data_IF_290732341267
#
_entry.id   IF_290732341267
#
_cell.length_a   1.000
_cell.length_b   1.000
_cell.length_c   1.000
_cell.angle_alpha   90.00
_cell.angle_beta   90.00
_cell.angle_gamma   90.00
#
_symmetry.space_group_name_H-M   'P 1'
#
loop_
_entity.id
_entity.type
_entity.pdbx_description
1 polymer ?
#
# COMPACT_ATOMS: atom_id res chain seq x y z
N UNK A 1 23.85 25.74 -11.81
CA UNK A 1 22.56 25.29 -11.62
C UNK A 1 22.68 24.07 -10.99
N UNK A 2 23.05 24.33 -9.28
CA UNK A 2 23.20 23.62 -8.24
C UNK A 2 22.07 22.19 -8.13
N UNK A 3 23.19 20.87 -8.26
CA UNK A 3 22.08 19.97 -8.59
C UNK A 3 21.92 19.55 -6.86
N UNK A 4 20.16 19.70 -6.73
CA UNK A 4 19.67 19.77 -5.59
C UNK A 4 20.40 18.34 -4.82
N UNK A 5 20.61 18.44 -3.88
CA UNK A 5 21.41 17.75 -2.88
C UNK A 5 20.25 17.22 -1.78
N UNK A 6 20.32 16.15 -1.68
CA UNK A 6 19.64 15.26 -0.46
C UNK A 6 20.03 14.83 0.61
N UNK A 7 19.72 14.65 1.90
CA UNK A 7 20.46 13.76 2.86
C UNK A 7 20.26 12.09 2.58
N UNK A 8 21.19 11.75 2.49
CA UNK A 8 21.53 10.32 1.88
C UNK A 8 21.08 9.34 3.56
N UNK A 9 21.62 10.15 4.62
CA UNK A 9 21.13 9.57 6.03
C UNK A 9 19.93 9.30 6.00
N UNK A 10 18.85 10.07 6.04
CA UNK A 10 17.59 10.25 6.05
C UNK A 10 17.21 8.51 5.07
N UNK A 11 17.42 9.01 4.08
CA UNK A 11 17.68 7.81 3.00
C UNK A 11 17.52 6.08 3.11
N UNK A 12 18.74 6.13 4.12
CA UNK A 12 19.48 5.06 3.98
C UNK A 12 18.55 4.60 4.88
N UNK A 13 17.83 5.38 6.05
CA UNK A 13 16.94 5.15 7.13
C UNK A 13 15.76 4.33 6.34
N UNK A 14 15.57 4.89 5.12
CA UNK A 14 14.05 4.17 5.11
C UNK A 14 14.34 3.00 4.52
N UNK A 15 15.50 2.25 3.94
CA UNK A 15 15.63 0.54 3.58
C UNK A 15 15.75 0.33 5.08
N UNK A 16 16.54 0.86 5.83
CA UNK A 16 16.70 -0.11 7.07
C UNK A 16 14.97 -0.23 7.84
N UNK A 17 14.28 1.01 7.75
CA UNK A 17 12.88 0.60 8.17
C UNK A 17 12.31 -0.25 7.69
N UNK A 18 12.13 0.00 5.86
CA UNK A 18 11.52 -1.04 5.19
C UNK A 18 11.86 -2.34 5.71
N UNK A 19 13.35 -3.12 6.12
CA UNK A 19 13.53 -4.08 6.43
C UNK A 19 13.26 -4.58 7.67
N UNK A 20 12.83 -3.72 8.57
CA UNK A 20 12.34 -3.94 9.65
C UNK A 20 10.88 -4.50 9.78
N UNK A 21 10.14 -3.43 8.88
CA UNK A 21 9.11 -4.01 8.52
C UNK A 21 8.81 -5.34 7.84
N UNK A 22 9.61 -5.95 6.95
CA UNK A 22 9.86 -6.94 5.96
C UNK A 22 9.86 -8.03 7.41
N UNK A 23 10.82 -7.94 8.09
CA UNK A 23 11.11 -8.49 9.28
C UNK A 23 10.18 -9.30 10.08
N UNK A 24 9.90 -7.98 10.60
CA UNK A 24 8.04 -8.04 11.54
C UNK A 24 6.79 -9.00 11.04
N UNK A 25 6.62 -8.67 9.67
CA UNK A 25 5.67 -9.13 9.10
C UNK A 25 5.95 -10.59 8.61
N UNK A 26 7.15 -10.71 8.13
CA UNK A 26 7.91 -12.29 7.77
C UNK A 26 7.40 -13.27 8.63
N UNK A 27 7.72 -12.93 9.87
CA UNK A 27 8.39 -13.73 11.40
C UNK A 27 7.12 -13.78 12.23
N UNK A 28 6.10 -12.79 11.97
CA UNK A 28 4.93 -13.05 13.03
C UNK A 28 3.80 -13.44 12.08
N UNK A 29 3.70 -13.19 10.63
CA UNK A 29 2.75 -14.34 9.40
C UNK A 29 2.69 -15.68 9.47
N UNK A 30 4.47 -16.03 9.61
CA UNK A 30 4.85 -16.95 9.66
C UNK A 30 4.21 -18.06 10.83
N UNK A 31 3.48 -17.69 11.73
CA UNK A 31 3.09 -17.99 12.72
C UNK A 31 4.06 -18.85 13.65
N UNK A 32 5.22 -18.32 14.46
CA UNK A 32 6.01 -18.80 14.93
C UNK A 32 5.43 -19.98 15.99
N UNK A 33 5.60 -21.36 16.44
CA UNK A 33 5.25 -22.70 17.31
C UNK A 33 5.43 -22.32 18.41
N UNK A 34 6.64 -20.81 18.86
CA UNK A 34 7.15 -20.63 20.66
C UNK A 34 5.73 -19.88 20.99
N UNK A 35 4.77 -18.79 20.23
CA UNK A 35 3.68 -18.81 20.72
C UNK A 35 2.72 -19.43 21.17
N UNK A 36 2.78 -20.74 21.48
CA UNK A 36 1.46 -21.50 21.51
C UNK A 36 1.60 -21.88 23.04
N UNK A 37 2.88 -21.45 23.57
CA UNK A 37 2.67 -21.00 25.53
C UNK A 37 2.27 -19.67 26.07
N UNK A 38 0.53 -20.37 26.31
CA UNK A 38 0.13 -19.47 27.30
C UNK A 38 0.55 -19.19 28.46
N UNK A 39 1.84 -18.75 28.74
CA UNK A 39 2.70 -19.11 30.09
C UNK A 39 3.50 -17.57 29.97
N UNK A 40 3.05 -16.55 30.42
CA UNK A 40 3.87 -15.62 30.36
C UNK A 40 5.05 -15.45 31.20
N UNK A 41 6.75 -15.98 30.16
CA UNK A 41 7.83 -16.16 30.67
C UNK A 41 8.85 -15.56 30.20
N UNK A 42 10.38 -15.19 30.12
CA UNK A 42 11.05 -14.85 29.83
C UNK A 42 11.36 -14.28 28.39
N UNK A 43 10.90 -15.86 27.50
CA UNK A 43 11.10 -15.97 26.40
C UNK A 43 9.89 -15.04 25.68
N UNK A 44 8.55 -14.76 26.21
CA UNK A 44 7.66 -14.14 26.13
C UNK A 44 7.62 -12.86 25.88
N UNK A 45 8.80 -12.06 26.74
CA UNK A 45 9.02 -11.07 26.97
C UNK A 45 10.22 -10.55 26.42
N UNK A 46 11.27 -11.41 25.88
CA UNK A 46 11.67 -11.05 24.64
C UNK A 46 11.53 -11.39 23.42
N UNK A 47 10.49 -12.17 22.97
CA UNK A 47 9.83 -11.95 21.98
C UNK A 47 8.84 -10.76 21.25
N UNK A 48 8.20 -9.99 22.63
CA UNK A 48 7.52 -8.49 22.52
C UNK A 48 8.64 -7.73 22.45
N UNK A 49 9.27 -7.99 23.14
CA UNK A 49 10.43 -6.42 22.61
C UNK A 49 10.71 -6.81 21.46
N UNK A 50 11.02 -8.14 21.00
CA UNK A 50 11.62 -8.18 19.39
C UNK A 50 10.63 -7.37 18.80
N UNK A 51 9.62 -7.88 18.61
CA UNK A 51 8.24 -7.50 18.12
C UNK A 51 8.29 -5.44 18.15
N UNK A 52 8.44 -5.33 19.34
CA UNK A 52 7.90 -3.83 19.26
C UNK A 52 9.15 -2.93 18.81
N UNK A 53 10.31 -3.88 18.40
CA UNK A 53 11.81 -3.56 18.06
C UNK A 53 11.36 -2.87 16.16
N UNK A 54 10.99 -4.49 15.79
CA UNK A 54 10.50 -4.19 14.54
C UNK A 54 9.06 -3.58 13.92
N UNK A 55 8.34 -3.33 14.72
CA UNK A 55 7.21 -2.80 14.41
C UNK A 55 7.29 -1.16 14.40
N UNK A 56 8.55 -0.53 14.93
CA UNK A 56 8.56 0.91 14.83
C UNK A 56 9.70 1.10 13.88
N UNK A 57 9.76 0.08 12.83
CA UNK A 57 10.16 0.22 11.46
C UNK A 57 9.01 1.16 11.00
N UNK A 58 7.86 0.98 10.99
CA UNK A 58 6.71 1.78 10.09
C UNK A 58 6.43 3.30 10.17
N UNK A 59 7.23 3.38 11.55
CA UNK A 59 6.91 4.84 12.22
C UNK A 59 8.21 5.52 11.55
N UNK A 60 9.07 4.86 11.54
CA UNK A 60 10.74 5.38 11.37
C UNK A 60 10.34 5.79 9.64
N UNK A 61 9.97 4.77 8.72
CA UNK A 61 9.76 5.20 7.59
C UNK A 61 8.75 6.27 7.08
N UNK A 62 7.50 6.54 7.41
CA UNK A 62 6.89 7.72 7.34
C UNK A 62 7.14 8.60 7.64
N UNK A 63 7.72 8.91 9.09
CA UNK A 63 8.63 10.35 9.77
C UNK A 63 9.43 10.48 8.59
N UNK A 64 10.27 10.03 8.23
CA UNK A 64 11.56 9.73 7.49
C UNK A 64 11.56 10.44 6.32
N UNK A 65 10.57 9.80 5.37
CA UNK A 65 10.24 10.33 4.18
C UNK A 65 9.03 11.92 4.03
N UNK A 66 8.91 12.01 5.50
CA UNK A 66 7.68 13.28 5.49
C UNK A 66 9.19 14.59 5.74
N UNK A 67 9.90 14.09 6.69
CA UNK A 67 10.90 14.96 6.26
C UNK A 67 12.10 15.25 4.96
N UNK A 68 12.27 14.43 3.86
CA UNK A 68 12.58 13.79 3.07
C UNK A 68 11.61 15.25 1.88
N UNK A 69 10.61 14.90 1.86
CA UNK A 69 9.48 15.81 0.94
C UNK A 69 9.93 16.66 1.45
N UNK A 70 9.79 17.56 2.19
CA UNK A 70 10.16 18.71 2.77
C UNK A 70 11.25 19.92 2.21
N UNK A 71 12.35 18.87 1.52
CA UNK A 71 13.03 19.42 0.56
C UNK A 71 12.64 20.32 -0.29
N UNK A 72 11.79 19.66 -0.85
CA UNK A 72 11.38 19.62 -2.30
C UNK A 72 9.65 20.23 -2.26
N UNK A 73 9.46 20.96 -1.49
CA UNK A 73 7.78 21.47 -1.14
C UNK A 73 6.95 21.63 -2.76
N UNK A 74 7.61 22.11 -3.71
CA UNK A 74 6.71 22.28 -5.15
C UNK A 74 7.37 21.27 -5.87
N UNK A 75 7.68 20.13 -5.63
CA UNK A 75 7.61 18.48 -6.09
C UNK A 75 6.84 17.65 -5.16
N UNK A 76 6.36 17.93 -4.31
CA UNK A 76 5.14 17.06 -3.46
C UNK A 76 4.09 16.26 -3.65
N UNK A 77 3.09 16.70 -4.71
CA UNK A 77 2.37 15.88 -4.93
C UNK A 77 2.72 15.19 -6.22
N UNK A 78 3.79 15.74 -7.17
CA UNK A 78 4.45 14.99 -8.03
C UNK A 78 5.02 13.56 -7.33
N UNK A 79 5.65 13.68 -6.58
CA UNK A 79 6.70 12.85 -5.87
C UNK A 79 5.14 11.35 -5.27
N UNK A 80 4.20 12.40 -4.56
CA UNK A 80 3.08 11.46 -3.91
C UNK A 80 2.26 10.74 -5.17
N UNK A 81 2.23 11.15 -6.13
CA UNK A 81 1.33 10.56 -7.69
C UNK A 81 2.24 9.73 -7.99
N UNK A 82 3.58 10.12 -8.02
CA UNK A 82 4.80 9.02 -8.55
C UNK A 82 4.81 7.37 -7.50
N UNK A 83 4.83 7.91 -6.28
CA UNK A 83 4.75 6.80 -5.00
C UNK A 83 3.75 5.83 -5.27
N UNK A 84 2.97 6.64 -5.30
CA UNK A 84 1.08 6.02 -6.18
C UNK A 84 1.20 5.12 -7.00
N UNK A 85 1.75 5.85 -7.97
CA UNK A 85 1.15 4.81 -9.41
C UNK A 85 2.47 3.61 -9.08
N UNK A 86 3.35 4.13 -8.34
CA UNK A 86 4.38 2.80 -8.10
C UNK A 86 3.99 1.60 -7.39
N UNK A 87 3.58 2.08 -6.21
CA UNK A 87 2.69 0.73 -5.28
C UNK A 87 1.56 0.01 -6.84
N UNK A 88 1.10 0.74 -7.00
CA UNK A 88 0.18 -0.08 -8.23
C UNK A 88 1.08 -1.43 -9.06
N UNK A 89 1.97 -0.32 -9.49
CA UNK A 89 3.18 -1.06 -10.25
C UNK A 89 3.82 -2.58 -9.87
N UNK A 90 4.26 -2.25 -8.80
CA UNK A 90 5.25 -3.27 -7.76
C UNK A 90 4.14 -4.43 -7.60
N UNK A 91 2.83 -3.97 -6.62
CA UNK A 91 2.21 -4.63 -6.35
C UNK A 91 0.99 -5.77 -7.26
N UNK A 92 0.92 -5.13 -8.46
CA UNK A 92 0.49 -5.58 -9.11
C UNK A 92 1.49 -6.62 -10.38
N UNK A 93 2.85 -6.42 -10.53
CA UNK A 93 4.39 -7.47 -10.52
C UNK A 93 4.42 -8.15 -10.27
N UNK A 94 4.48 -8.28 -8.56
CA UNK A 94 4.56 -8.99 -7.34
C UNK A 94 3.69 -9.64 -7.50
N UNK A 95 2.37 -9.58 -7.69
CA UNK A 95 1.22 -10.67 -7.99
C UNK A 95 0.99 -11.54 -9.21
N UNK A 96 1.46 -10.86 -10.48
CA UNK A 96 2.09 -11.52 -11.37
C UNK A 96 3.03 -13.11 -11.63
N UNK A 97 4.20 -12.06 -10.56
CA UNK A 97 5.40 -13.04 -10.42
C UNK A 97 4.94 -14.37 -9.74
N UNK A 98 4.11 -13.84 -8.65
CA UNK A 98 3.93 -14.73 -7.08
C UNK A 98 2.85 -15.92 -7.89
N UNK A 99 2.08 -15.57 -8.65
CA UNK A 99 1.17 -16.17 -9.03
C UNK A 99 1.35 -17.02 -10.28
N UNK A 100 2.16 -16.94 -11.01
CA UNK A 100 3.32 -17.87 -11.93
C UNK A 100 3.90 -18.91 -11.10
N UNK A 101 4.78 -18.92 -10.12
CA UNK A 101 5.24 -19.57 -9.07
C UNK A 101 4.05 -20.50 -8.47
N UNK A 102 3.04 -20.13 -7.87
CA UNK A 102 1.79 -20.70 -6.97
C UNK A 102 1.15 -21.41 -7.47
N UNK A 103 1.41 -20.83 -9.00
CA UNK A 103 0.11 -21.98 -10.35
C UNK A 103 -2.03 -21.54 -9.57
N UNK A 104 -1.92 -20.07 -8.77
CA UNK A 104 -2.96 -20.47 -8.71
C UNK A 104 -3.33 -17.98 -8.38
N UNK A 105 -4.60 -17.98 -9.35
CA UNK A 105 -4.78 -16.78 -9.64
C UNK A 105 -5.93 -16.44 -9.11
N UNK A 106 -6.34 -15.47 -8.30
CA UNK A 106 -7.33 -15.04 -8.16
C UNK A 106 -7.66 -13.39 -8.18
N UNK A 107 -8.66 -13.35 -9.04
CA UNK A 107 -9.34 -11.91 -9.77
C UNK A 107 -9.31 -10.91 -8.60
N UNK A 108 -10.13 -11.59 -7.82
CA UNK A 108 -9.74 -10.33 -6.28
C UNK A 108 -8.71 -9.81 -5.90
N UNK A 109 -7.83 -10.78 -5.82
CA UNK A 109 -6.57 -10.26 -5.26
C UNK A 109 -5.63 -9.24 -6.64
N UNK A 110 -6.03 -9.52 -7.86
CA UNK A 110 -5.56 -8.57 -8.80
C UNK A 110 -6.45 -7.25 -8.81
N UNK A 111 -7.79 -7.08 -8.22
CA UNK A 111 -8.30 -5.72 -8.24
C UNK A 111 -8.26 -5.33 -6.98
N UNK A 112 -7.39 -5.98 -5.78
CA UNK A 112 -6.98 -5.51 -4.55
C UNK A 112 -5.49 -4.80 -5.25
N UNK A 113 -4.75 -5.05 -5.86
CA UNK A 113 -3.71 -4.46 -6.30
C UNK A 113 -4.07 -3.20 -7.33
N UNK A 114 -5.04 -3.11 -8.00
CA UNK A 114 -4.80 -1.88 -8.66
C UNK A 114 -5.70 -1.06 -8.52
N UNK A 115 -6.96 -1.30 -7.64
CA UNK A 115 -7.58 -0.49 -6.74
C UNK A 115 -7.55 -0.22 -4.98
N UNK A 116 -6.41 0.13 -4.74
CA UNK A 116 -6.08 -0.64 -3.49
C UNK A 116 -6.56 0.99 -2.43
N UNK A 117 -7.17 2.10 -2.86
CA UNK A 117 -8.20 3.37 -2.50
C UNK A 117 -9.07 2.71 -2.16
N UNK A 118 -9.59 2.33 -2.84
CA UNK A 118 -11.35 1.84 -2.92
C UNK A 118 -11.56 0.44 -2.42
N UNK A 119 -10.25 -0.63 -2.18
CA UNK A 119 -10.37 -1.63 -1.64
C UNK A 119 -9.84 -1.60 -0.38
N UNK A 120 -9.29 -0.71 -0.26
CA UNK A 120 -7.85 -0.29 1.25
C UNK A 120 -7.28 -1.44 2.02
N UNK A 121 -6.95 -1.66 0.73
CA UNK A 121 -5.56 -3.13 0.58
C UNK A 121 -4.32 -3.04 1.06
N UNK A 122 -4.08 -0.92 1.06
CA UNK A 122 -2.51 -0.23 1.40
C UNK A 122 -3.19 0.99 2.18
N UNK A 123 -3.79 0.47 3.39
CA UNK A 123 -4.31 1.68 4.14
C UNK A 123 -3.18 2.74 4.77
N UNK A 124 -1.87 2.18 5.46
CA UNK A 124 -1.13 2.97 5.91
C UNK A 124 -0.08 3.50 4.43
N UNK A 125 0.38 2.85 3.20
CA UNK A 125 0.85 3.51 2.22
C UNK A 125 -0.20 4.24 1.53
N UNK A 126 -1.41 4.68 1.51
CA UNK A 126 -2.71 5.37 1.21
C UNK A 126 -2.57 6.25 2.04
N UNK A 127 -2.76 6.50 3.65
CA UNK A 127 -2.37 7.56 4.47
C UNK A 127 -0.75 8.35 4.07
N UNK A 128 0.15 7.24 3.76
CA UNK A 128 1.09 8.30 4.19
C UNK A 128 1.66 8.87 2.43
N UNK A 129 0.72 8.58 1.13
CA UNK A 129 0.30 9.52 0.14
C UNK A 129 -0.34 10.45 0.49
N UNK A 130 -1.78 10.66 1.28
CA UNK A 130 -2.10 11.91 1.55
C UNK A 130 -1.62 12.77 2.66
N UNK A 131 -0.77 12.06 2.98
CA UNK A 131 0.22 13.15 4.09
C UNK A 131 0.77 13.90 3.02
N UNK A 132 1.55 13.06 2.01
CA UNK A 132 2.64 14.05 1.43
C UNK A 132 2.03 14.91 0.25
N UNK A 133 0.62 14.69 -0.41
CA UNK A 133 0.03 15.72 -0.77
C UNK A 133 -0.41 16.66 -0.02
N UNK A 134 -0.67 16.87 1.34
CA UNK A 134 -1.02 17.81 2.42
C UNK A 134 0.41 18.95 2.68
N UNK A 135 1.71 18.65 2.03
CA UNK A 135 2.78 19.51 2.84
C UNK A 135 2.68 20.87 2.71
N UNK A 136 1.76 21.16 1.29
CA UNK A 136 1.95 22.76 0.99
C UNK A 136 1.00 23.58 1.89
N UNK A 137 0.53 22.84 1.92
CA UNK A 137 -0.95 23.12 3.22
C UNK A 137 -0.49 23.05 4.70
N UNK A 138 0.11 22.30 5.15
CA UNK A 138 0.53 22.19 6.30
C UNK A 138 1.92 22.92 6.46
N UNK A 139 2.58 23.17 5.62
CA UNK A 139 3.49 24.19 5.75
C UNK A 139 3.35 25.58 6.34
N UNK A 140 1.76 26.18 4.66
CA UNK A 140 0.92 27.63 5.32
C UNK A 140 0.25 27.83 7.09
N UNK A 141 -0.13 26.05 7.21
CA UNK A 141 -1.01 25.84 8.46
C UNK A 141 -0.03 26.30 10.02
N UNK A 142 1.47 25.46 9.90
CA UNK A 142 2.62 25.16 10.55
C UNK A 142 2.86 26.69 11.11
N UNK A 143 3.12 27.85 10.34
CA UNK A 143 3.22 29.30 10.41
C UNK A 143 3.00 30.02 11.08
N UNK A 144 1.11 29.68 11.38
CA UNK A 144 0.13 30.31 11.57
C UNK A 144 -0.23 29.55 12.79
N UNK A 145 -0.85 28.63 13.21
CA UNK A 145 -1.23 27.54 14.06
C UNK A 145 -0.44 26.67 14.73
N UNK A 146 1.08 26.84 14.99
CA UNK A 146 1.85 25.97 16.03
C UNK A 146 1.54 25.41 16.86
N UNK A 147 1.09 25.77 17.91
CA UNK A 147 0.39 24.94 19.17
C UNK A 147 -0.54 24.69 18.78
N UNK A 148 -1.61 24.56 17.99
CA UNK A 148 -2.66 23.74 17.65
C UNK A 148 -2.45 22.52 16.87
N UNK A 149 -1.40 22.42 16.11
CA UNK A 149 -0.51 21.69 14.89
C UNK A 149 -0.23 20.72 15.90
N UNK A 150 0.83 21.07 16.79
CA UNK A 150 1.51 20.64 17.67
C UNK A 150 0.60 19.66 19.08
N UNK A 151 -0.26 20.36 19.07
CA UNK A 151 -1.08 20.01 20.64
C UNK A 151 -2.14 18.23 19.80
N UNK A 152 -2.86 18.93 18.72
CA UNK A 152 -3.47 17.61 17.64
C UNK A 152 -2.77 16.40 17.29
N UNK A 153 -1.51 16.51 17.19
CA UNK A 153 -0.59 15.23 16.83
C UNK A 153 -0.24 15.01 18.17
N UNK A 154 0.00 15.37 19.32
CA UNK A 154 -0.24 14.73 20.69
C UNK A 154 -0.67 13.59 21.27
N UNK A 155 -1.97 14.94 20.95
CA UNK A 155 -3.80 14.27 21.27
C UNK A 155 -3.95 12.85 20.20
N UNK A 156 -3.63 12.91 19.11
CA UNK A 156 -3.78 11.82 18.02
C UNK A 156 -2.96 10.63 18.66
N UNK A 157 -1.38 11.13 19.02
CA UNK A 157 -0.59 9.90 19.20
C UNK A 157 -0.52 8.90 20.51
N UNK A 158 -0.99 10.23 21.86
CA UNK A 158 -1.38 9.90 23.10
C UNK A 158 -2.65 8.90 23.01
N UNK A 159 -4.16 9.62 23.08
CA UNK A 159 -5.12 8.90 22.91
C UNK A 159 -5.54 7.38 23.30
N UNK A 160 -4.78 6.76 21.63
CA UNK A 160 -4.48 5.39 21.84
C UNK A 160 -3.99 4.49 22.84
N UNK A 161 -3.02 4.70 22.95
CA UNK A 161 -1.90 4.38 24.20
C UNK A 161 -2.70 4.60 25.58
N UNK A 162 -3.30 5.84 26.03
CA UNK A 162 -4.24 6.12 27.53
C UNK A 162 -5.07 5.17 27.64
N UNK A 163 -6.08 5.79 26.36
CA UNK A 163 -7.75 5.33 26.59
C UNK A 163 -7.84 3.63 26.02
N UNK A 164 -6.61 3.31 25.43
CA UNK A 164 -7.10 1.93 24.91
C UNK A 164 -8.35 1.68 23.65
N UNK A 165 -8.50 2.91 23.22
CA UNK A 165 -9.81 3.55 22.26
C UNK A 165 -9.30 3.83 21.24
N UNK A 166 -9.64 3.34 20.02
CA UNK A 166 -9.10 4.11 18.55
C UNK A 166 -10.28 4.87 18.24
N UNK A 167 -10.48 6.03 19.57
CA UNK A 167 -11.04 7.47 19.08
C UNK A 167 -11.27 8.09 17.73
N UNK A 168 -10.29 7.98 17.04
CA UNK A 168 -10.32 8.53 15.60
C UNK A 168 -10.08 7.69 14.54
N UNK A 169 -10.21 6.19 14.81
CA UNK A 169 -10.12 5.43 13.90
C UNK A 169 -8.14 5.31 13.29
N UNK A 170 -7.51 6.03 14.40
CA UNK A 170 -6.30 6.15 14.22
C UNK A 170 -5.47 4.78 13.84
N UNK A 171 -6.03 3.61 14.38
CA UNK A 171 -5.64 1.92 14.26
C UNK A 171 -5.47 1.77 12.80
N UNK A 172 -6.90 2.42 11.71
CA UNK A 172 -6.89 2.09 10.71
C UNK A 172 -5.99 2.76 9.67
N UNK A 173 -5.00 2.08 9.19
CA UNK A 173 -3.62 2.33 8.63
C UNK A 173 -3.47 4.12 8.05
N UNK A 174 -4.70 4.40 6.94
CA UNK A 174 -4.47 5.54 6.60
C UNK A 174 -4.63 6.74 7.48
N UNK A 175 -5.07 6.80 8.65
CA UNK A 175 -5.24 7.87 9.73
C UNK A 175 -3.59 7.82 9.75
N UNK A 176 -3.37 6.73 10.36
CA UNK A 176 -2.16 6.27 11.00
C UNK A 176 -0.83 7.00 10.07
N UNK A 177 -0.91 6.60 8.54
CA UNK A 177 0.14 6.78 7.94
C UNK A 177 0.37 8.39 7.63
N UNK A 178 -1.13 9.07 7.40
CA UNK A 178 -1.52 10.31 7.47
C UNK A 178 -0.21 11.20 8.74
N UNK A 179 -1.20 10.30 10.20
CA UNK A 179 -0.43 11.48 10.81
C UNK A 179 1.07 11.41 11.22
N UNK A 180 1.92 10.11 10.68
CA UNK A 180 3.02 9.87 10.89
C UNK A 180 4.07 10.85 9.83
N UNK A 181 3.65 10.99 8.72
CA UNK A 181 4.22 12.18 7.42
C UNK A 181 3.77 13.23 8.16
N UNK A 182 2.60 13.76 8.56
CA UNK A 182 2.58 14.98 8.97
C UNK A 182 3.43 15.44 10.57
N UNK A 183 4.09 14.19 11.03
CA UNK A 183 4.84 14.45 11.97
C UNK A 183 6.34 14.46 11.49
N UNK A 184 6.51 13.90 10.35
CA UNK A 184 7.93 13.83 9.86
C UNK A 184 8.08 15.60 9.27
N UNK A 185 6.98 16.38 8.81
CA UNK A 185 7.43 17.77 8.73
C UNK A 185 7.23 18.77 9.98
N UNK A 186 6.38 18.50 10.62
CA UNK A 186 6.45 19.13 12.26
C UNK A 186 8.23 19.08 12.74
N UNK A 187 8.99 17.86 12.82
CA UNK A 187 10.22 17.81 13.19
C UNK A 187 10.72 18.55 12.14
N UNK A 188 10.81 18.46 11.13
CA UNK A 188 11.59 19.90 10.14
C UNK A 188 11.71 20.96 10.94
N UNK A 189 10.63 21.56 11.09
CA UNK A 189 10.15 22.71 11.59
C UNK A 189 11.07 22.68 13.12
N UNK A 190 11.49 21.93 13.95
CA UNK A 190 11.71 22.25 15.08
C UNK A 190 12.62 21.76 15.43
N UNK A 191 13.62 21.06 13.76
CA UNK A 191 14.86 20.71 13.86
C UNK A 191 15.95 21.34 14.68
N UNK A 192 15.76 22.92 14.27
CA UNK A 192 16.74 24.15 14.87
C UNK A 192 16.79 24.09 16.01
N UNK A 193 15.90 24.17 16.97
CA UNK A 193 15.58 24.45 18.29
C UNK A 193 15.68 23.01 19.24
N UNK A 194 16.31 22.06 18.60
CA UNK A 194 16.55 21.15 19.73
C UNK A 194 18.21 21.09 19.34
N UNK A 195 18.53 21.02 20.68
CA UNK A 195 20.19 20.59 20.48
C UNK A 195 20.58 18.77 20.24
N UNK A 196 21.42 18.21 19.85
CA UNK A 196 21.51 17.07 19.53
C UNK A 196 22.02 16.30 21.25
N UNK A 197 22.50 16.58 22.24
CA UNK A 197 22.12 16.09 23.66
C UNK A 197 20.53 16.01 23.95
N UNK A 198 20.22 16.76 24.12
CA UNK A 198 18.45 16.39 24.05
C UNK A 198 17.94 15.67 23.26
N UNK A 199 18.05 15.83 22.08
CA UNK A 199 17.60 14.55 21.30
C UNK A 199 17.79 13.10 21.65
N UNK A 200 19.13 13.23 22.05
CA UNK A 200 20.25 11.90 22.40
C UNK A 200 19.77 11.39 23.92
N UNK A 201 19.07 12.13 24.51
CA UNK A 201 18.51 11.88 26.03
C UNK A 201 17.13 11.52 26.01
N UNK A 202 16.31 11.61 25.18
CA UNK A 202 15.09 11.45 24.81
C UNK A 202 14.93 10.26 24.18
N UNK A 203 16.05 9.86 23.27
CA UNK A 203 15.87 8.33 22.45
C UNK A 203 15.89 7.45 23.85
N UNK A 204 17.41 7.75 24.87
CA UNK A 204 17.53 6.94 25.55
C UNK A 204 17.09 6.61 26.48
N UNK A 205 16.14 8.07 27.28
CA UNK A 205 14.86 7.61 27.68
C UNK A 205 13.67 6.85 27.36
N UNK A 206 13.24 7.16 26.27
CA UNK A 206 11.84 6.54 25.70
C UNK A 206 12.32 5.21 25.45
N UNK A 207 13.48 5.00 24.72
CA UNK A 207 14.27 3.19 24.59
C UNK A 207 14.00 2.39 26.03
N UNK A 208 15.00 3.02 27.23
CA UNK A 208 14.32 2.56 28.39
C UNK A 208 12.84 2.06 29.39
N UNK A 209 12.19 2.94 29.24
CA UNK A 209 10.64 3.44 29.26
C UNK A 209 10.15 2.16 28.07
N UNK A 210 10.25 1.92 27.00
CA UNK A 210 9.73 1.19 25.77
C UNK A 210 9.96 -0.47 25.99
N UNK A 211 11.21 -0.54 26.59
CA UNK A 211 11.90 -1.87 27.02
C UNK A 211 11.02 -2.67 28.31
N UNK A 212 11.38 -1.93 29.57
CA UNK A 212 10.69 -1.90 30.71
C UNK A 212 9.00 -1.92 30.61
N UNK A 213 8.74 -1.62 29.71
CA UNK A 213 6.66 -1.25 29.89
C UNK A 213 6.76 -2.82 28.95
N UNK A 214 7.47 -2.71 27.95
CA UNK A 214 6.87 -4.13 26.79
C UNK A 214 7.21 -5.65 27.87
N UNK A 215 8.53 -5.32 28.29
CA UNK A 215 8.84 -6.54 29.09
C UNK A 215 7.73 -6.74 30.65
N UNK A 216 7.32 -5.98 31.30
CA UNK A 216 6.48 -6.21 32.66
C UNK A 216 5.06 -6.24 32.13
N UNK A 217 4.23 -5.23 30.93
CA UNK A 217 3.18 -5.29 30.81
C UNK A 217 2.12 -6.60 30.51
N UNK A 218 2.28 -7.44 30.71
CA UNK A 218 2.08 -8.73 30.02
C UNK A 218 1.84 -9.36 31.49
N UNK A 219 3.01 -9.76 32.48
CA UNK A 219 2.66 -9.52 33.22
C UNK A 219 1.16 -8.84 34.20
N UNK A 220 1.64 -7.70 34.43
CA UNK A 220 0.73 -6.93 35.09
C UNK A 220 -1.10 -7.26 34.42
N UNK A 221 -1.12 -7.29 33.15
CA UNK A 221 -2.59 -7.39 32.48
C UNK A 221 -2.82 -8.57 32.91
N UNK A 222 -1.90 -9.88 32.51
CA UNK A 222 -2.83 -11.28 33.12
C UNK A 222 -2.97 -11.12 34.76
N UNK A 223 -1.98 -10.15 35.56
CA UNK A 223 -2.41 -10.57 36.79
C UNK A 223 -4.03 -9.41 37.11
N UNK A 224 -3.55 -8.46 36.72
CA UNK A 224 -5.22 -7.49 36.56
C UNK A 224 -6.14 -8.01 35.72
N UNK A 225 -6.26 -8.32 35.00
CA UNK A 225 -7.47 -8.75 33.62
C UNK A 225 -7.47 -9.86 33.39
N UNK A 226 -6.43 -11.37 33.82
CA UNK A 226 -6.85 -12.20 33.21
C UNK A 226 -6.51 -12.29 31.61
N UNK A 227 -6.00 -11.12 31.18
CA UNK A 227 -5.54 -11.25 29.48
C UNK A 227 -4.45 -10.60 28.85
N UNK A 228 -4.22 -10.51 27.70
CA UNK A 228 -2.89 -9.03 27.40
C UNK A 228 -3.60 -8.16 26.51
N UNK A 229 -4.95 -7.83 26.86
CA UNK A 229 -5.46 -6.70 26.62
C UNK A 229 -4.63 -5.01 26.90
N UNK A 230 -3.95 -5.34 27.74
CA UNK A 230 -3.03 -3.89 27.87
C UNK A 230 -1.70 -4.58 27.69
N UNK A 231 -1.42 -4.80 27.85
CA UNK A 231 0.18 -5.19 26.99
C UNK A 231 0.17 -5.20 25.88
N UNK A 232 -0.68 -5.25 24.60
CA UNK A 232 -1.04 -5.43 23.39
C UNK A 232 -1.22 -3.51 22.61
N UNK A 233 -1.48 -2.75 23.74
CA UNK A 233 -0.83 -1.14 24.15
C UNK A 233 0.35 -0.88 23.60
N UNK A 234 0.89 -1.32 24.01
CA UNK A 234 2.45 -1.22 23.94
C UNK A 234 3.62 -1.77 23.14
N UNK A 235 2.61 -3.07 22.54
CA UNK A 235 3.25 -4.16 20.76
C UNK A 235 2.61 -3.74 20.24
N UNK A 236 1.76 -2.43 19.67
CA UNK A 236 1.48 -2.08 18.42
C UNK A 236 2.43 -1.14 18.55
N UNK A 237 2.22 -0.76 16.47
CA UNK A 237 2.86 0.44 15.88
C UNK A 237 1.83 1.75 16.40
N UNK A 238 0.92 1.91 16.56
CA UNK A 238 -0.02 2.79 17.35
C UNK A 238 0.28 3.56 18.44
N UNK A 239 1.66 2.28 19.15
CA UNK A 239 2.36 3.10 20.79
C UNK A 239 2.35 4.27 20.42
N UNK A 240 2.50 5.38 21.66
CA UNK A 240 3.12 6.50 21.75
C UNK A 240 4.32 6.60 21.58
N UNK A 241 5.18 5.35 22.64
CA UNK A 241 6.45 5.23 22.96
C UNK A 241 7.38 4.61 21.92
N UNK A 242 6.74 3.87 20.87
CA UNK A 242 7.60 3.63 19.56
C UNK A 242 7.09 4.82 18.41
N UNK A 243 6.32 5.85 18.23
CA UNK A 243 5.67 6.61 17.38
C UNK A 243 6.75 7.91 17.96
N UNK A 244 7.12 8.13 19.18
CA UNK A 244 7.97 9.05 19.61
C UNK A 244 9.31 8.63 19.61
N UNK A 245 9.90 7.56 20.02
CA UNK A 245 11.24 7.10 19.48
C UNK A 245 11.53 7.27 18.22
N UNK A 246 10.77 6.65 17.31
CA UNK A 246 11.20 6.45 15.83
C UNK A 246 11.20 8.29 15.35
N UNK A 247 10.43 8.85 16.34
CA UNK A 247 10.60 10.76 15.59
C UNK A 247 11.84 11.50 16.27
N UNK A 248 12.19 10.77 17.38
CA UNK A 248 13.19 11.30 17.55
C UNK A 248 14.91 10.47 16.99
N UNK A 249 14.40 9.51 16.46
CA UNK A 249 15.76 8.48 15.90
C UNK A 249 15.84 9.30 14.38
N UNK A 250 14.89 9.53 13.83
CA UNK A 250 14.30 10.35 12.69
C UNK A 250 15.28 11.86 12.80
N UNK A 251 15.03 12.62 14.01
CA UNK A 251 15.30 14.24 14.12
C UNK A 251 16.39 13.74 14.27
N UNK A 252 17.33 12.91 14.77
CA UNK A 252 18.80 12.53 15.33
C UNK A 252 19.53 12.85 13.41
N UNK A 253 19.50 11.49 12.79
CA UNK A 253 19.67 11.25 11.67
C UNK A 253 19.55 12.24 10.73
N UNK A 254 18.51 13.22 10.85
CA UNK A 254 18.67 14.41 9.91
C UNK A 254 19.28 15.64 10.23
N UNK A 255 19.80 15.70 11.50
CA UNK A 255 20.97 16.41 11.96
C UNK A 255 22.32 15.88 10.81
N UNK A 256 22.54 15.01 10.35
CA UNK A 256 23.82 14.40 9.98
C UNK A 256 23.93 14.89 8.20
N UNK A 257 24.48 15.60 8.30
CA UNK A 257 24.50 16.59 7.34
C UNK A 257 25.63 15.70 5.77
N UNK A 258 24.81 14.78 5.38
CA UNK A 258 25.65 13.94 4.03
C UNK A 258 24.45 14.19 3.05
N UNK A 259 25.10 15.01 1.87
CA UNK A 259 24.89 15.11 0.91
C UNK A 259 25.08 14.70 -0.11
N UNK A 260 24.18 14.00 -1.39
CA UNK A 260 24.32 13.45 -2.26
C UNK A 260 23.54 13.44 -3.73
N UNK A 261 23.85 13.33 -5.10
CA UNK A 261 22.95 13.79 -5.90
C UNK A 261 21.57 12.95 -5.98
N UNK A 262 20.74 13.99 -5.74
CA UNK A 262 19.35 13.11 -6.00
C UNK A 262 18.74 12.06 -6.43
N UNK A 263 19.46 11.58 -8.10
CA UNK A 263 19.15 10.38 -8.27
C UNK A 263 19.25 9.42 -7.81
N UNK A 264 20.50 8.94 -7.01
CA UNK A 264 21.10 8.06 -5.58
C UNK A 264 19.78 8.02 -4.51
N UNK A 265 19.35 9.26 -3.96
CA UNK A 265 18.35 8.82 -3.00
C UNK A 265 16.62 8.27 -3.60
N UNK A 266 16.78 8.88 -4.68
CA UNK A 266 15.37 8.81 -5.33
C UNK A 266 15.37 7.41 -5.43
N UNK A 267 16.51 6.96 -6.11
CA UNK A 267 16.98 5.29 -5.86
C UNK A 267 16.14 4.65 -4.59
N UNK A 268 16.55 4.73 -3.70
CA UNK A 268 16.54 4.20 -2.28
C UNK A 268 15.53 4.40 -1.98
N UNK A 269 14.91 5.67 -2.29
CA UNK A 269 13.11 5.91 -1.78
C UNK A 269 12.53 4.61 -2.07
N UNK A 270 12.84 5.08 -3.93
CA UNK A 270 11.91 3.84 -4.33
C UNK A 270 12.27 2.23 -4.13
N UNK A 271 13.08 1.63 -3.69
CA UNK A 271 13.45 0.82 -3.14
C UNK A 271 13.37 0.47 -1.84
N UNK A 272 13.27 0.93 -1.13
CA UNK A 272 12.68 0.73 0.20
C UNK A 272 10.99 1.19 0.46
N UNK A 273 10.65 2.03 -0.76
CA UNK A 273 8.92 2.03 -0.79
C UNK A 273 8.27 0.46 -1.54
N UNK A 274 9.45 0.21 -2.57
CA UNK A 274 8.75 -1.32 -2.95
C UNK A 274 8.72 -2.44 -1.82
N UNK A 275 9.67 -2.26 -1.14
CA UNK A 275 9.90 -3.51 -0.11
C UNK A 275 8.45 -3.03 0.96
N UNK A 276 8.11 -1.68 1.36
CA UNK A 276 7.06 -1.95 2.18
C UNK A 276 5.73 -2.20 0.86
N UNK A 277 5.86 -2.15 0.13
CA UNK A 277 4.02 -3.01 -0.65
C UNK A 277 4.55 -3.94 -1.04
N UNK A 278 5.40 -4.60 -0.87
CA UNK A 278 5.36 -6.36 -0.83
C UNK A 278 5.07 -6.56 0.47
N UNK A 279 5.93 -6.14 1.69
CA UNK A 279 5.51 -6.69 3.26
C UNK A 279 4.54 -5.98 3.91
N UNK A 280 3.52 -5.04 3.47
CA UNK A 280 2.51 -4.59 4.12
C UNK A 280 1.21 -4.98 3.34
N UNK A 281 1.03 -5.83 2.08
CA UNK A 281 0.08 -6.84 1.59
C UNK A 281 -0.14 -8.13 1.47
N UNK A 282 -0.93 -8.39 2.26
CA UNK A 282 -1.07 -9.82 3.23
C UNK A 282 -1.25 -10.74 2.27
N UNK A 283 -1.96 -10.51 0.87
CA UNK A 283 -2.08 -12.11 -0.15
C UNK A 283 -0.30 -12.08 -0.44
N UNK A 284 0.01 -11.10 -1.19
CA UNK A 284 1.76 -11.39 -1.77
C UNK A 284 2.45 -11.87 -0.48
N UNK A 285 2.33 -11.52 0.91
CA UNK A 285 2.86 -12.15 1.90
C UNK A 285 2.82 -13.49 2.19
N UNK A 286 1.37 -13.84 2.50
CA UNK A 286 0.86 -15.27 2.32
C UNK A 286 1.64 -15.88 1.09
N UNK A 287 1.49 -15.27 0.07
CA UNK A 287 1.80 -16.06 -1.37
C UNK A 287 3.28 -16.80 -1.14
N UNK A 288 3.92 -15.88 -0.74
CA UNK A 288 5.47 -15.54 -0.40
C UNK A 288 5.84 -16.75 0.37
N UNK A 289 5.15 -16.65 2.04
CA UNK A 289 5.54 -17.82 2.81
C UNK A 289 4.73 -19.20 2.55
N UNK A 290 3.67 -19.41 1.75
CA UNK A 290 3.80 -20.72 1.04
C UNK A 290 4.50 -21.19 0.47
N UNK A 291 5.03 -20.44 -0.51
CA UNK A 291 6.19 -21.08 -1.50
C UNK A 291 6.94 -21.27 -0.47
N UNK A 292 8.12 -20.48 0.47
CA UNK A 292 8.99 -21.13 1.48
C UNK A 292 8.52 -22.12 1.90
N UNK A 293 7.62 -22.65 2.72
CA UNK A 293 7.11 -23.62 2.77
C UNK A 293 6.71 -24.83 2.24
N UNK A 294 6.63 -24.75 1.22
CA UNK A 294 6.78 -25.97 -0.10
C UNK A 294 7.98 -25.98 -0.34
N UNK A 295 8.87 -25.10 -0.42
CA UNK A 295 9.94 -24.97 -1.05
C UNK A 295 11.28 -25.96 0.22
N UNK A 296 11.07 -25.50 1.48
CA UNK A 296 11.42 -25.65 2.85
C UNK A 296 11.40 -27.42 2.95
N UNK A 297 12.43 -28.57 2.64
CA UNK A 297 12.39 -29.46 3.00
C UNK A 297 12.87 -29.84 4.64
N UNK A 298 12.63 -28.77 5.25
CA UNK A 298 13.15 -28.54 6.93
C UNK A 298 12.35 -28.19 7.58
N UNK A 299 11.83 -28.98 8.74
CA UNK A 299 10.11 -27.96 9.44
C UNK A 299 10.81 -26.82 10.86
N UNK A 300 12.23 -27.67 11.15
CA UNK A 300 12.62 -26.61 12.32
C UNK A 300 14.33 -27.02 12.45
N UNK A 301 14.50 -25.35 12.30
CA UNK A 301 15.70 -24.78 13.31
C UNK A 301 16.67 -23.41 12.52
N UNK A 302 16.21 -22.18 13.34
CA UNK A 302 16.91 -20.83 12.91
C UNK A 302 15.75 -20.46 11.71
N UNK A 303 14.52 -19.64 12.46
CA UNK A 303 13.58 -19.04 11.78
C UNK A 303 14.26 -18.30 11.29
N UNK A 304 14.50 -17.02 12.43
CA UNK A 304 15.63 -15.63 12.35
C UNK A 304 16.88 -15.93 11.19
N UNK A 305 17.52 -16.96 11.11
CA UNK A 305 18.67 -16.89 10.17
C UNK A 305 18.14 -17.17 8.83
N UNK A 306 16.90 -18.20 8.30
CA UNK A 306 16.00 -18.13 7.47
C UNK A 306 15.51 -17.17 6.68
N UNK A 307 14.96 -16.28 7.79
CA UNK A 307 13.83 -15.01 7.21
C UNK A 307 14.72 -14.33 7.26
N UNK A 308 16.48 -13.95 8.16
CA UNK A 308 17.02 -13.00 7.13
C UNK A 308 17.77 -13.18 5.68
N UNK A 309 17.74 -14.30 5.94
CA UNK A 309 18.32 -14.95 4.07
C UNK A 309 17.54 -14.50 2.86
N UNK A 310 15.95 -14.97 3.58
CA UNK A 310 15.02 -14.81 2.52
C UNK A 310 14.52 -13.33 2.33
N UNK A 311 14.80 -12.15 3.10
CA UNK A 311 15.01 -10.76 3.13
C UNK A 311 15.61 -10.12 2.55
N UNK A 312 16.81 -10.56 2.56
CA UNK A 312 18.10 -10.50 2.26
C UNK A 312 18.44 -10.73 0.35
N UNK A 313 17.68 -11.68 0.60
CA UNK A 313 17.27 -12.16 -1.45
C UNK A 313 16.20 -11.17 -2.18
N UNK A 314 14.46 -11.20 -1.37
CA UNK A 314 13.82 -10.02 -1.55
C UNK A 314 14.46 -8.75 -1.96
N UNK A 315 15.55 -8.31 -0.84
CA UNK A 315 16.06 -7.02 -1.16
C UNK A 315 16.96 -6.68 -2.15
N UNK A 316 17.65 -7.76 -2.66
CA UNK A 316 18.29 -8.27 -4.06
C UNK A 316 17.34 -7.72 -4.82
N UNK A 317 16.33 -8.79 -5.07
CA UNK A 317 15.34 -9.14 -5.88
C UNK A 317 14.82 -7.60 -6.17
N UNK A 318 13.98 -6.71 -5.42
CA UNK A 318 13.88 -5.62 -5.44
C UNK A 318 14.63 -4.48 -5.62
N UNK A 319 15.80 -4.78 -5.88
CA UNK A 319 16.92 -3.84 -6.10
C UNK A 319 17.28 -3.79 -7.67
N UNK A 320 17.01 -5.04 -8.18
CA UNK A 320 17.08 -5.31 -9.34
C UNK A 320 15.99 -4.97 -10.41
N UNK A 321 14.94 -5.23 -9.43
CA UNK A 321 13.55 -4.74 -10.36
C UNK A 321 13.75 -3.31 -10.58
N UNK A 322 13.61 -2.55 -9.40
CA UNK A 322 13.89 -0.99 -8.78
C UNK A 322 15.15 -0.39 -10.37
N UNK A 323 16.24 -1.10 -10.74
CA UNK A 323 17.25 -0.65 -11.54
C UNK A 323 16.22 -0.37 -12.77
N UNK A 324 15.75 -1.65 -13.02
CA UNK A 324 15.25 -1.81 -14.66
C UNK A 324 14.12 -0.89 -14.62
N UNK A 325 13.28 -0.62 -13.73
CA UNK A 325 11.76 0.17 -13.90
C UNK A 325 12.36 1.51 -14.02
N UNK A 326 13.42 2.20 -13.26
CA UNK A 326 13.08 3.15 -13.03
C UNK A 326 13.95 3.20 -14.33
N UNK A 327 15.04 2.31 -14.80
CA UNK A 327 15.52 2.74 -16.30
C UNK A 327 14.49 2.95 -17.30
N UNK A 328 13.20 1.94 -17.30
CA UNK A 328 12.35 2.52 -18.15
C UNK A 328 11.50 3.51 -18.19
N UNK A 329 11.22 4.00 -17.07
CA UNK A 329 10.78 5.39 -16.64
C UNK A 329 11.86 6.34 -17.46
N UNK A 330 12.87 6.48 -17.40
CA UNK A 330 13.65 7.03 -17.96
C UNK A 330 14.18 7.28 -19.26
N UNK A 331 13.85 6.19 -19.61
CA UNK A 331 13.42 5.76 -21.29
C UNK A 331 12.41 6.41 -21.69
N UNK A 332 11.41 6.45 -20.97
CA UNK A 332 9.85 6.78 -21.47
C UNK A 332 9.41 8.12 -21.79
N UNK A 333 10.19 9.28 -20.87
CA UNK A 333 10.45 9.89 -19.83
C UNK A 333 9.03 10.69 -18.95
N UNK A 334 7.78 9.22 -18.67
CA UNK A 334 7.03 9.15 -17.99
C UNK A 334 6.98 9.87 -16.75
N UNK A 335 8.29 9.94 -15.77
CA UNK A 335 8.66 10.86 -14.59
C UNK A 335 8.67 11.99 -14.83
N UNK A 336 9.23 12.62 -16.02
CA UNK A 336 9.29 13.93 -16.98
C UNK A 336 7.40 14.60 -16.86
N UNK A 337 7.27 14.10 -17.32
CA UNK A 337 5.57 14.33 -17.77
C UNK A 337 4.97 14.23 -16.42
N UNK A 338 4.77 13.67 -15.14
CA UNK A 338 4.17 13.34 -13.93
C UNK A 338 4.57 14.77 -13.46
N UNK A 339 5.53 15.22 -13.56
CA UNK A 339 6.35 16.48 -12.96
C UNK A 339 5.63 17.52 -13.19
N UNK A 340 5.83 17.28 -14.81
CA UNK A 340 5.65 18.61 -15.55
C UNK A 340 3.86 18.89 -15.50
N UNK A 341 3.35 18.31 -15.21
CA UNK A 341 1.91 18.44 -14.56
C UNK A 341 1.30 18.87 -13.46
N UNK A 342 1.92 18.24 -12.25
CA UNK A 342 1.81 18.35 -11.05
C UNK A 342 2.60 18.95 -10.14
N UNK A 343 3.81 19.24 -10.45
CA UNK A 343 4.75 20.24 -9.85
C UNK A 343 4.36 21.34 -9.63
N UNK A 344 3.70 22.61 -8.45
CA UNK A 344 3.46 23.58 -8.34
C UNK A 344 4.98 24.64 -8.83
N UNK A 345 4.73 25.58 -9.44
CA UNK A 345 5.46 26.41 -10.10
C UNK A 345 5.86 27.71 -8.93
N UNK A 346 6.79 27.83 -8.82
CA UNK A 346 7.04 28.64 -7.52
C UNK A 346 6.55 30.06 -7.46
N UNK A 347 5.96 30.22 -8.42
CA UNK A 347 5.20 31.72 -8.86
C UNK A 347 3.70 31.56 -8.50
N UNK A 348 3.14 30.22 -8.56
CA UNK A 348 1.55 29.72 -8.89
C UNK A 348 1.11 29.72 -7.47
N UNK A 349 -0.23 30.54 -7.44
CA UNK A 349 -1.28 30.20 -6.24
C UNK A 349 -1.87 28.88 -6.36
N UNK A 350 -2.10 28.43 -4.91
CA UNK A 350 -2.82 26.98 -4.89
C UNK A 350 -3.82 27.17 -5.36
N UNK A 351 -4.97 28.30 -5.88
CA UNK A 351 -5.93 28.34 -6.44
C UNK A 351 -5.75 28.35 -7.75
N UNK A 352 -4.83 29.06 -8.75
CA UNK A 352 -4.14 28.61 -10.02
C UNK A 352 -3.74 27.63 -10.36
N UNK A 353 -2.79 26.33 -9.46
CA UNK A 353 -2.82 25.59 -9.32
C UNK A 353 -3.69 24.05 -9.49
N UNK A 354 -5.14 24.75 -9.19
CA UNK A 354 -6.16 23.85 -9.03
C UNK A 354 -6.50 23.79 -10.31
N UNK A 355 -6.83 25.43 -10.64
CA UNK A 355 -6.91 25.83 -12.09
C UNK A 355 -6.75 25.22 -13.25
N UNK A 356 -5.36 24.77 -13.50
CA UNK A 356 -4.03 24.29 -14.10
C UNK A 356 -5.03 22.64 -14.17
N UNK A 357 -4.78 22.17 -13.33
CA UNK A 357 -5.02 20.82 -12.88
C UNK A 357 -6.18 20.41 -13.68
N UNK A 358 -7.63 21.46 -13.33
CA UNK A 358 -8.56 20.39 -13.50
C UNK A 358 -9.01 21.37 -14.97
N UNK A 359 -8.69 22.14 -15.89
CA UNK A 359 -8.52 22.11 -16.94
C UNK A 359 -7.30 21.63 -17.52
N UNK A 360 -6.41 20.88 -17.54
CA UNK A 360 -5.34 19.88 -17.71
C UNK A 360 -6.29 18.38 -17.80
N UNK A 361 -7.23 18.21 -16.84
CA UNK A 361 -7.88 17.06 -16.92
C UNK A 361 -8.90 17.09 -17.93
N UNK A 362 -9.42 18.41 -18.25
CA UNK A 362 -10.83 18.83 -19.07
C UNK A 362 -9.93 18.11 -20.39
N UNK A 363 -8.80 19.28 -20.84
CA UNK A 363 -8.11 19.28 -22.27
C UNK A 363 -7.99 17.90 -22.55
N UNK A 364 -7.35 16.68 -21.37
CA UNK A 364 -6.83 15.70 -21.42
C UNK A 364 -8.38 14.30 -22.28
N UNK A 365 -9.47 15.08 -21.23
CA UNK A 365 -10.16 14.14 -21.26
C UNK A 365 -11.14 14.63 -22.74
N UNK A 366 -10.97 15.60 -22.96
CA UNK A 366 -11.64 15.87 -24.80
C UNK A 366 -10.63 15.49 -25.67
N UNK A 367 -9.12 15.46 -25.70
CA UNK A 367 -8.03 14.66 -26.44
C UNK A 367 -8.30 13.26 -26.41
N UNK A 368 -8.95 12.23 -25.18
CA UNK A 368 -9.02 11.35 -25.39
C UNK A 368 -10.83 10.61 -24.97
N UNK A 369 -11.36 11.21 -25.87
CA UNK A 369 -12.50 11.16 -25.74
C UNK A 369 -13.13 9.94 -26.31
N UNK A 370 -12.89 9.14 -27.25
CA UNK A 370 -12.57 8.40 -28.31
C UNK A 370 -12.48 7.19 -27.35
N UNK A 371 -11.44 6.85 -27.15
CA UNK A 371 -10.56 6.32 -25.52
C UNK A 371 -12.37 6.01 -24.81
N UNK A 372 -12.27 7.17 -24.19
CA UNK A 372 -13.30 6.73 -23.05
C UNK A 372 -14.50 6.39 -23.31
N UNK A 373 -14.98 6.64 -24.68
CA UNK A 373 -15.60 5.95 -25.11
C UNK A 373 -16.04 4.37 -25.12
N UNK A 374 -14.82 3.88 -25.98
CA UNK A 374 -14.36 2.68 -25.88
C UNK A 374 -14.64 1.74 -24.77
N UNK A 375 -13.86 2.18 -24.23
CA UNK A 375 -14.04 1.84 -22.71
C UNK A 375 -15.22 2.13 -21.60
N UNK A 376 -15.98 3.01 -21.72
CA UNK A 376 -17.51 3.08 -21.50
C UNK A 376 -18.37 1.66 -22.25
N UNK A 377 -18.03 1.85 -23.54
CA UNK A 377 -18.94 1.05 -24.17
C UNK A 377 -18.37 -0.66 -23.87
N UNK A 378 -16.92 -0.67 -24.06
CA UNK A 378 -16.32 -2.18 -23.32
C UNK A 378 -17.35 -2.87 -22.04
N UNK A 379 -17.75 -1.82 -20.98
CA UNK A 379 -18.01 -1.74 -19.73
C UNK A 379 -19.85 -1.80 -19.85
N UNK A 380 -19.83 -1.30 -21.14
CA UNK A 380 -21.37 -1.73 -20.96
C UNK A 380 -21.76 -2.99 -21.62
N UNK A 381 -21.29 -3.32 -22.93
CA UNK A 381 -20.98 -4.87 -23.43
C UNK A 381 -20.85 -6.37 -22.20
N UNK A 382 -19.75 -5.36 -21.39
CA UNK A 382 -19.98 -6.45 -19.83
C UNK A 382 -20.93 -6.84 -19.36
N UNK A 383 -21.50 -5.16 -19.00
CA UNK A 383 -22.79 -5.76 -18.12
C UNK A 383 -23.41 -6.28 -18.66
N UNK A 384 -24.03 -5.84 -20.31
CA UNK A 384 -24.99 -6.65 -21.23
C UNK A 384 -24.88 -8.10 -20.78
N UNK A 385 -23.97 -8.83 -21.27
CA UNK A 385 -23.06 -10.40 -21.68
C UNK A 385 -23.70 -10.73 -20.14
N UNK A 386 -23.79 -10.09 -18.41
CA UNK A 386 -23.95 -10.87 -17.53
C UNK A 386 -25.54 -10.49 -17.77
N UNK A 387 -26.29 -9.49 -17.95
CA UNK A 387 -28.11 -9.65 -18.32
C UNK A 387 -28.19 -10.60 -18.99
N UNK A 388 -27.79 -10.40 -20.13
CA UNK A 388 -28.31 -11.69 -21.22
C UNK A 388 -28.36 -13.23 -20.65
N UNK A 389 -27.01 -13.47 -19.71
CA UNK A 389 -26.81 -14.68 -19.69
C UNK A 389 -27.87 -15.65 -18.69
N UNK A 390 -28.37 -14.60 -18.25
CA UNK A 390 -29.57 -15.75 -16.79
C UNK A 390 -30.61 -15.02 -17.47
N UNK A 391 -31.47 -16.69 -16.77
CA UNK A 391 -32.89 -16.81 -17.17
C UNK A 391 -33.57 -16.13 -16.45
N UNK A 392 -33.51 -15.71 -15.65
CA UNK A 392 -34.32 -15.23 -14.76
C UNK A 392 -33.96 -13.93 -14.51
N UNK A 393 -34.93 -12.63 -13.97
CA UNK A 393 -34.95 -11.04 -13.51
C UNK A 393 -34.01 -11.37 -12.11
N UNK A 394 -34.23 -12.42 -11.20
CA UNK A 394 -33.96 -12.44 -10.05
C UNK A 394 -33.04 -13.91 -10.18
N UNK A 395 -31.95 -13.36 -9.34
CA UNK A 395 -30.72 -14.19 -8.91
C UNK A 395 -30.82 -14.70 -7.65
N UNK A 396 -31.10 -16.18 -7.25
CA UNK A 396 -30.90 -16.50 -5.72
C UNK A 396 -29.12 -17.20 -5.29
N UNK A 397 -28.58 -16.78 -5.00
CA UNK A 397 -27.03 -16.89 -4.28
C UNK A 397 -26.91 -18.08 -3.31
N UNK A 398 -28.00 -17.83 -2.49
CA UNK A 398 -28.33 -18.51 -1.69
C UNK A 398 -29.68 -18.34 -0.93
N UNK A 399 -29.92 -19.86 -0.49
CA UNK A 399 -31.29 -19.82 0.13
C UNK A 399 -32.05 -18.95 0.82
N UNK A 400 -31.70 -18.13 1.34
CA UNK A 400 -32.53 -16.42 2.47
C UNK A 400 -32.31 -15.54 1.22
N UNK A 401 -31.82 -15.57 0.14
CA UNK A 401 -31.68 -13.90 -0.14
C UNK A 401 -31.95 -13.75 -1.71
N UNK A 402 -32.77 -13.25 -2.46
CA UNK A 402 -33.03 -12.92 -3.43
C UNK A 402 -32.81 -11.51 -4.25
N UNK A 403 -31.83 -11.55 -4.75
CA UNK A 403 -31.37 -10.00 -5.28
C UNK A 403 -32.04 -9.75 -7.04
N UNK A 404 -32.29 -8.66 -7.43
CA UNK A 404 -32.63 -8.18 -8.73
C UNK A 404 -31.67 -8.56 -9.48
N UNK A 405 -31.20 -9.45 -10.80
CA UNK A 405 -30.00 -8.93 -11.35
C UNK A 405 -28.99 -7.60 -11.71
N UNK A 406 -30.27 -6.35 -11.73
CA UNK A 406 -29.11 -5.16 -11.76
C UNK A 406 -28.36 -5.16 -10.69
N UNK A 407 -28.74 -5.30 -9.39
CA UNK A 407 -28.30 -5.36 -8.06
C UNK A 407 -26.96 -6.28 -7.76
N UNK A 408 -27.20 -7.61 -8.20
CA UNK A 408 -26.03 -8.88 -7.83
C UNK A 408 -25.29 -8.78 -9.21
N UNK A 409 -25.26 -7.91 -10.25
CA UNK A 409 -24.44 -7.62 -11.54
C UNK A 409 -23.52 -6.61 -11.21
N UNK A 410 -24.18 -5.32 -10.72
CA UNK A 410 -23.61 -3.75 -10.25
C UNK A 410 -22.94 -4.40 -8.96
N UNK A 411 -23.49 -4.86 -7.82
CA UNK A 411 -23.43 -4.50 -6.47
C UNK A 411 -22.13 -6.04 -6.12
N UNK A 412 -22.45 -6.80 -6.54
CA UNK A 412 -22.03 -8.37 -5.96
C UNK A 412 -20.90 -8.74 -6.94
N UNK A 413 -21.35 -9.00 -8.30
CA UNK A 413 -20.73 -9.32 -9.17
C UNK A 413 -19.44 -8.53 -10.26
N UNK A 414 -18.92 -7.09 -9.64
CA UNK A 414 -18.53 -5.87 -9.90
C UNK A 414 -17.20 -6.65 -10.24
N UNK A 415 -16.48 -7.07 -10.10
CA UNK A 415 -14.98 -7.71 -10.16
C UNK A 415 -15.40 -8.55 -11.32
N UNK A 416 -15.88 -9.52 -12.10
CA UNK A 416 -15.92 -10.16 -13.37
C UNK A 416 -16.46 -9.13 -14.04
N UNK A 417 -17.21 -8.26 -13.62
CA UNK A 417 -17.74 -7.26 -14.90
C UNK A 417 -17.16 -6.42 -15.42
N UNK A 418 -15.76 -5.85 -14.79
CA UNK A 418 -14.64 -5.31 -14.93
C UNK A 418 -13.73 -6.18 -15.73
N UNK A 419 -13.06 -7.31 -15.45
CA UNK A 419 -12.66 -8.43 -16.10
C UNK A 419 -13.15 -9.02 -17.37
N UNK A 420 -14.25 -8.83 -17.31
CA UNK A 420 -15.05 -9.23 -18.84
C UNK A 420 -14.29 -7.59 -19.78
N UNK A 421 -14.42 -6.85 -19.10
CA UNK A 421 -14.74 -5.23 -19.87
C UNK A 421 -12.96 -5.19 -20.15
N UNK A 422 -12.63 -5.58 -19.57
CA UNK A 422 -10.94 -5.68 -20.05
C UNK A 422 -10.30 -6.76 -20.77
N UNK A 423 -11.18 -7.88 -21.01
CA UNK A 423 -10.69 -9.00 -21.78
C UNK A 423 -11.27 -8.62 -23.28
N UNK A 424 -12.80 -7.91 -23.21
CA UNK A 424 -13.26 -7.00 -24.58
C UNK A 424 -11.96 -6.25 -24.93
N UNK A 425 -11.30 -5.21 -24.22
CA UNK A 425 -10.39 -4.19 -24.42
C UNK A 425 -9.75 -4.96 -25.06
N UNK A 426 -8.62 -5.77 -24.51
CA UNK A 426 -7.99 -6.77 -24.84
C UNK A 426 -7.95 -7.17 -26.31
N UNK A 427 -8.41 -8.09 -26.59
CA UNK A 427 -9.59 -8.11 -27.76
C UNK A 427 -9.49 -7.47 -28.70
N UNK A 428 -10.31 -6.56 -28.50
CA UNK A 428 -10.85 -5.24 -29.40
C UNK A 428 -9.02 -4.54 -30.10
N UNK A 429 -8.41 -4.18 -29.14
CA UNK A 429 -6.82 -4.23 -28.93
C UNK A 429 -5.99 -4.89 -30.19
N UNK A 430 -6.34 -6.12 -29.99
CA UNK A 430 -6.01 -6.90 -31.18
C UNK A 430 -5.91 -7.10 -32.17
N UNK A 431 -7.64 -6.48 -32.53
CA UNK A 431 -8.11 -6.54 -33.84
C UNK A 431 -7.74 -5.41 -34.49
N UNK A 432 -7.86 -4.61 -33.26
CA UNK A 432 -7.01 -3.14 -33.68
C UNK A 432 -5.48 -2.92 -34.17
N UNK A 433 -4.75 -3.64 -33.60
CA UNK A 433 -3.54 -4.29 -33.42
C UNK A 433 -3.32 -4.63 -35.39
N UNK A 434 -4.04 -5.34 -35.75
CA UNK A 434 -4.28 -5.80 -36.81
C UNK A 434 -4.38 -5.56 -38.05
N UNK A 435 -5.71 -4.27 -37.95
CA UNK A 435 -6.69 -3.81 -38.77
C UNK A 435 -5.76 -2.40 -39.09
N UNK A 436 -5.79 -2.55 -38.11
CA UNK A 436 -5.18 -0.52 -37.84
C UNK A 436 -6.47 0.27 -37.85
N UNK A 437 -7.68 0.02 -37.86
CA UNK A 437 -8.88 0.71 -38.14
C UNK A 437 -10.26 0.69 -37.44
N UNK A 438 -9.74 2.17 -36.39
CA UNK A 438 -10.67 1.46 -35.04
C UNK A 438 -12.55 1.79 -35.32
N UNK A 439 -12.72 2.19 -36.40
CA UNK A 439 -14.58 2.12 -36.61
C UNK A 439 -14.72 -0.07 -36.54
N UNK A 440 -13.90 -0.51 -37.49
CA UNK A 440 -14.01 -1.64 -38.10
C UNK A 440 -13.60 -2.48 -36.96
N UNK A 441 -12.64 -2.41 -35.87
CA UNK A 441 -12.55 -3.08 -34.97
C UNK A 441 -13.03 -3.29 -34.03
N UNK A 442 -13.88 -2.23 -33.67
CA UNK A 442 -15.07 -1.90 -32.62
C UNK A 442 -15.85 -2.39 -33.10
N UNK A 443 -16.64 -2.21 -34.21
CA UNK A 443 -17.99 -3.09 -34.51
C UNK A 443 -17.41 -4.86 -34.76
N UNK A 444 -16.48 -5.73 -34.93
CA UNK A 444 -16.24 -6.59 -35.29
C UNK A 444 -15.93 -7.13 -33.94
N UNK A 445 -14.94 -6.63 -33.25
CA UNK A 445 -15.22 -7.26 -31.62
C UNK A 445 -16.50 -7.07 -31.31
N UNK A 446 -17.11 -5.79 -30.93
CA UNK A 446 -18.48 -6.55 -30.60
C UNK A 446 -19.43 -7.29 -31.41
N UNK A 447 -19.54 -7.51 -32.20
CA UNK A 447 -20.48 -8.27 -33.23
C UNK A 447 -19.48 -9.85 -32.40
N UNK A 448 -18.71 -10.04 -32.57
CA UNK A 448 -18.21 -11.45 -32.24
C UNK A 448 -18.59 -11.82 -30.81
N UNK A 449 -18.11 -10.56 -29.67
CA UNK A 449 -18.92 -10.72 -28.33
C UNK A 449 -19.98 -11.12 -27.91
N UNK A 450 -21.15 -10.48 -28.81
CA UNK A 450 -22.74 -10.20 -29.08
C UNK A 450 -22.98 -11.68 -29.46
N UNK A 451 -22.48 -12.64 -30.35
CA UNK A 451 -22.62 -13.68 -30.85
C UNK A 451 -21.93 -14.59 -29.59
N UNK A 452 -20.85 -14.34 -29.07
CA UNK A 452 -20.49 -15.22 -28.10
C UNK A 452 -21.58 -15.73 -26.93
N UNK A 453 -22.36 -14.04 -26.55
CA UNK A 453 -23.34 -14.10 -25.29
C UNK A 453 -24.38 -14.93 -26.02
N UNK A 454 -24.95 -14.88 -27.36
CA UNK A 454 -26.08 -15.33 -27.21
C UNK A 454 -25.37 -17.48 -27.76
N UNK A 455 -24.74 -16.98 -27.63
CA UNK A 455 -24.01 -18.63 -27.54
C UNK A 455 -24.21 -19.33 -26.59
N UNK A 456 -23.56 -18.66 -25.35
CA UNK A 456 -23.66 -19.25 -24.41
C UNK A 456 -24.72 -19.12 -23.71
N UNK A 457 -25.97 -18.52 -24.32
CA UNK A 457 -27.24 -18.13 -23.65
C UNK A 457 -28.04 -19.75 -23.77
N UNK A 458 -28.15 -19.28 -25.19
CA UNK A 458 -28.50 -21.14 -25.76
C UNK A 458 -27.83 -22.06 -25.18
N UNK A 459 -26.72 -22.28 -24.99
CA UNK A 459 -26.06 -23.45 -24.01
C UNK A 459 -26.60 -23.33 -22.65
N UNK A 460 -26.74 -22.64 -21.62
CA UNK A 460 -27.12 -22.42 -20.63
C UNK A 460 -28.67 -23.07 -20.83
N UNK A 461 -29.42 -22.35 -21.76
CA UNK A 461 -30.56 -22.90 -22.32
C UNK A 461 -30.92 -24.26 -22.09
N UNK A 462 -30.29 -24.67 -23.15
CA UNK A 462 -30.25 -26.48 -23.17
C UNK A 462 -29.73 -27.41 -22.14
N UNK A 463 -28.81 -26.38 -20.99
CA UNK A 463 -28.71 -27.57 -20.17
C UNK A 463 -29.44 -27.25 -19.24
N UNK A 464 -30.74 -28.13 -19.30
CA UNK A 464 -31.81 -28.52 -18.62
C UNK A 464 -31.47 -29.61 -17.13
N UNK A 465 -29.88 -30.01 -17.07
CA UNK A 465 -29.77 -30.42 -15.66
C UNK A 465 -28.98 -29.30 -14.48
N UNK A 466 -28.82 -29.26 -13.19
CA UNK A 466 -28.54 -28.59 -12.69
C UNK A 466 -27.21 -29.07 -12.70
N UNK A 467 -26.29 -27.43 -12.22
CA UNK A 467 -24.76 -27.68 -12.32
C UNK A 467 -24.44 -28.26 -11.36
N UNK A 468 -23.72 -29.09 -11.01
CA UNK A 468 -23.88 -29.99 -10.05
C UNK A 468 -22.32 -29.78 -9.49
N UNK A 469 -22.65 -29.57 -8.29
CA UNK A 469 -20.89 -28.90 -7.62
C UNK A 469 -19.67 -29.70 -7.91
N UNK A 470 -19.68 -30.72 -8.62
CA UNK A 470 -18.28 -31.18 -9.64
C UNK A 470 -17.98 -30.71 -10.51
N UNK A 471 -18.65 -29.95 -11.47
CA UNK A 471 -18.74 -28.87 -12.32
C UNK A 471 -17.98 -27.50 -11.92
N UNK A 472 -18.22 -26.82 -10.45
CA UNK A 472 -17.70 -26.12 -9.59
C UNK A 472 -15.96 -26.51 -8.76
N UNK A 473 -16.05 -27.56 -8.88
CA UNK A 473 -14.96 -28.25 -8.29
C UNK A 473 -13.74 -28.22 -9.58
N UNK A 474 -13.75 -28.21 -10.50
CA UNK A 474 -13.51 -28.28 -12.14
C UNK A 474 -13.15 -27.03 -12.75
N UNK A 475 -13.65 -25.83 -11.89
CA UNK A 475 -13.07 -24.41 -12.11
C UNK A 475 -12.32 -23.91 -11.00
N UNK A 476 -12.18 -24.18 -10.14
CA UNK A 476 -10.85 -24.65 -8.91
C UNK A 476 -9.53 -25.83 -9.40
N UNK A 477 -9.56 -26.22 -10.06
CA UNK A 477 -8.45 -27.30 -10.97
C UNK A 477 -7.92 -26.34 -12.12
N UNK A 478 -8.14 -25.25 -12.31
CA UNK A 478 -6.83 -24.55 -13.50
C UNK A 478 -6.83 -23.16 -12.23
#
# INVERSE_FOLDING_TARGET
MDKERKNIGLAMLLIFSSLLVCLDRIFWQSNPDILINDKVNLQQSLLQIYHASTLIGIDIFAIALGFLLQGNEDKSWSSAIKYWIYTIFVGTLGLIILTLFSREFSIVDLYNMLFPFIRNTYGILSGIVLGALTLPLFNKGIRKYTKIIELSLLLVIIAPTIFNKDIFGFANGTVFGYTLVNLGFYGNHIKSKLSVKKVVTRIILLLLTNIIVVSLMPEFSKAVHNDLSTAGRFTNSASALLILLAFYVVLLVSKIKVNVKNGYVDFIIYTAWALLVISNNQTLLNKLIEYNHKTAQSVTRWILAKDIKEILWLMLIVILSNFVILGICKLTGISQKISSFYDIKADEKLSQFFYRITNGIKSWLKAHRVYLATITWGYFLAIFSFLMMNTKWTVEPNVDVKYNIFTYTIGVRQAMVLVNTIIFLLFLKFIFSLTNRYWFSTIVASLLWIIWVVANRIKIGIRNEPILPSELSMIKAW
#
